data_IF_248777686205
#
_entry.id   IF_248777686205
#
_cell.length_a   1.000
_cell.length_b   1.000
_cell.length_c   1.000
_cell.angle_alpha   90.00
_cell.angle_beta   90.00
_cell.angle_gamma   90.00
#
_symmetry.space_group_name_H-M   'P 1'
#
loop_
_entity.id
_entity.type
_entity.pdbx_description
1 polymer ?
#
# COMPACT_ATOMS: atom_id res chain seq x y z
N UNK A 1 12.28 -4.08 20.21
CA UNK A 1 11.01 -5.49 20.54
C UNK A 1 9.61 -4.54 20.67
N UNK A 2 8.71 -5.37 20.07
CA UNK A 2 7.36 -4.81 20.10
C UNK A 2 6.46 -5.39 21.46
N UNK A 3 7.07 -6.36 22.25
CA UNK A 3 6.22 -7.23 23.27
C UNK A 3 6.47 -5.96 24.28
N UNK A 4 7.59 -4.72 24.13
CA UNK A 4 7.73 -4.22 25.21
C UNK A 4 6.71 -2.36 24.96
N UNK A 5 6.41 -2.38 24.00
CA UNK A 5 5.18 -1.75 23.70
C UNK A 5 3.54 -1.59 23.91
N UNK A 6 3.20 -1.09 24.34
CA UNK A 6 1.49 -0.87 24.55
C UNK A 6 1.37 -1.29 23.29
N UNK A 7 -0.02 -2.24 22.88
CA UNK A 7 -0.69 -2.98 21.61
C UNK A 7 -1.41 -1.23 21.10
N UNK A 8 -1.88 -0.45 22.03
CA UNK A 8 -2.73 0.86 21.35
C UNK A 8 -1.76 1.40 20.13
N UNK A 9 -0.54 1.83 21.71
CA UNK A 9 0.56 2.89 20.95
C UNK A 9 0.89 2.45 19.41
N UNK A 10 1.27 1.20 19.68
CA UNK A 10 2.22 0.77 18.72
C UNK A 10 1.15 0.53 17.65
N UNK A 11 -0.20 -0.15 17.27
CA UNK A 11 -0.91 -0.08 16.55
C UNK A 11 -1.17 1.83 15.69
N UNK A 12 -1.49 2.64 16.36
CA UNK A 12 -1.77 4.15 16.36
C UNK A 12 -0.75 4.60 15.33
N UNK A 13 0.79 3.46 15.55
CA UNK A 13 1.62 4.38 14.26
C UNK A 13 2.38 3.37 13.18
N UNK A 14 0.99 2.51 13.17
CA UNK A 14 1.48 1.50 12.06
C UNK A 14 0.05 1.75 10.98
N UNK A 15 0.23 2.34 10.17
CA UNK A 15 -0.36 2.41 8.78
C UNK A 15 -0.58 0.46 8.17
N UNK A 16 -1.81 0.35 7.71
CA UNK A 16 -2.38 -0.72 7.61
C UNK A 16 -3.33 -0.64 6.52
N UNK A 17 -2.94 -1.67 5.30
CA UNK A 17 -3.80 -1.64 4.34
C UNK A 17 -3.87 -2.98 3.98
N UNK A 18 -5.39 -3.54 4.19
CA UNK A 18 -6.01 -5.27 3.96
C UNK A 18 -6.49 -5.68 2.65
N UNK A 19 -6.28 -6.74 2.15
CA UNK A 19 -6.59 -7.30 0.91
C UNK A 19 -7.83 -6.63 0.91
N UNK A 20 -9.06 -6.47 1.54
CA UNK A 20 -10.14 -6.21 1.31
C UNK A 20 -10.12 -4.80 1.89
N UNK A 21 -10.52 -3.46 1.41
CA UNK A 21 -10.42 -2.18 1.14
C UNK A 21 -10.62 -1.78 3.00
N UNK A 22 -11.82 -2.73 3.80
CA UNK A 22 -11.97 -2.40 4.90
C UNK A 22 -12.26 -0.98 5.48
N UNK A 23 -13.06 -0.34 4.39
CA UNK A 23 -13.61 0.64 4.81
C UNK A 23 -14.55 1.10 5.55
N UNK A 24 -14.93 2.01 6.26
CA UNK A 24 -16.11 1.68 7.54
C UNK A 24 -17.01 2.51 6.66
N UNK A 25 -18.47 1.43 6.18
CA UNK A 25 -19.51 1.88 5.49
C UNK A 25 -20.36 3.00 5.82
N UNK A 26 -20.33 3.29 7.03
CA UNK A 26 -21.19 4.09 7.76
C UNK A 26 -20.53 5.68 7.43
N UNK A 27 -19.14 5.85 7.24
CA UNK A 27 -18.65 6.94 7.60
C UNK A 27 -18.08 7.41 5.87
N UNK A 28 -18.22 8.78 5.48
CA UNK A 28 -18.05 9.19 4.30
C UNK A 28 -16.46 8.86 4.44
N UNK A 29 -15.96 9.25 2.94
CA UNK A 29 -14.56 9.02 2.32
C UNK A 29 -13.49 9.96 3.42
N UNK A 30 -13.67 11.43 3.61
CA UNK A 30 -13.05 12.00 4.47
C UNK A 30 -13.45 11.48 5.51
N UNK A 31 -14.02 10.95 6.28
CA UNK A 31 -14.50 10.47 7.82
C UNK A 31 -13.56 8.94 7.79
N UNK A 32 -13.76 8.74 6.32
CA UNK A 32 -12.71 7.28 7.03
C UNK A 32 -11.26 7.72 6.87
N UNK A 33 -10.76 8.84 5.86
CA UNK A 33 -9.33 9.23 5.72
C UNK A 33 -9.33 9.97 7.23
N UNK A 34 -9.90 10.64 7.92
CA UNK A 34 -9.70 11.46 8.85
C UNK A 34 -9.48 10.74 10.07
N UNK A 35 -9.88 9.35 10.34
CA UNK A 35 -9.99 8.49 11.62
C UNK A 35 -8.93 8.35 12.18
N UNK A 36 -7.65 8.34 11.61
CA UNK A 36 -6.53 7.74 12.09
C UNK A 36 -6.10 9.08 12.80
N UNK A 37 -5.99 10.48 11.91
CA UNK A 37 -5.15 11.43 12.55
C UNK A 37 -6.38 12.23 13.66
N UNK A 38 -7.77 11.76 13.65
CA UNK A 38 -8.69 12.31 14.61
C UNK A 38 -8.37 11.76 15.91
N UNK A 39 -8.26 10.28 16.32
CA UNK A 39 -7.86 9.34 17.18
C UNK A 39 -6.64 10.27 17.93
N UNK A 40 -5.62 10.78 17.17
CA UNK A 40 -4.58 11.26 17.73
C UNK A 40 -4.54 12.70 17.50
N UNK A 41 -5.39 13.37 18.30
CA UNK A 41 -6.43 14.25 18.05
C UNK A 41 -5.90 15.57 17.02
N UNK A 42 -5.63 15.30 16.39
CA UNK A 42 -5.21 16.54 14.86
C UNK A 42 -6.11 17.63 14.86
N UNK A 43 -5.99 18.84 14.93
CA UNK A 43 -6.90 19.65 15.05
C UNK A 43 -7.83 19.73 13.41
N UNK A 44 -8.36 20.45 13.28
CA UNK A 44 -9.48 20.09 12.39
C UNK A 44 -9.25 20.50 10.95
N UNK A 45 -8.95 21.81 10.89
CA UNK A 45 -7.90 22.58 9.63
C UNK A 45 -7.04 21.37 9.00
N UNK A 46 -6.16 20.76 9.75
CA UNK A 46 -4.93 19.83 9.67
C UNK A 46 -5.79 18.68 8.99
N UNK A 47 -6.72 18.30 9.82
CA UNK A 47 -7.27 17.26 9.00
C UNK A 47 -7.79 17.51 7.52
N UNK A 48 -8.43 18.32 7.76
CA UNK A 48 -9.09 19.11 6.51
C UNK A 48 -8.19 19.02 5.23
N UNK A 49 -7.14 19.70 5.71
CA UNK A 49 -6.10 19.63 4.29
C UNK A 49 -5.68 18.65 4.11
N UNK A 50 -5.42 17.70 5.14
CA UNK A 50 -4.84 16.08 5.14
C UNK A 50 -5.34 15.36 4.24
N UNK A 51 -6.80 15.88 4.50
CA UNK A 51 -7.98 14.46 3.43
C UNK A 51 -7.34 15.43 1.96
N UNK A 52 -7.89 16.75 1.86
CA UNK A 52 -7.82 17.06 0.54
C UNK A 52 -6.32 16.54 -0.49
N UNK A 53 -5.31 16.54 0.28
CA UNK A 53 -3.46 15.97 0.15
C UNK A 53 -4.62 14.73 -0.48
N UNK A 54 -4.25 13.80 0.44
CA UNK A 54 -4.25 12.65 0.05
C UNK A 54 -5.52 11.74 -0.75
N UNK A 55 -6.46 12.97 -1.32
CA UNK A 55 -7.48 12.64 -2.28
C UNK A 55 -6.50 12.94 -3.30
N UNK A 56 -6.12 13.97 -3.41
CA UNK A 56 -5.54 14.43 -5.01
C UNK A 56 -4.07 13.30 -5.43
N UNK A 57 -3.36 13.09 -4.32
CA UNK A 57 -2.49 12.42 -4.16
C UNK A 57 -3.20 10.70 -4.69
N UNK A 58 -4.33 10.35 -4.59
CA UNK A 58 -4.51 8.93 -5.55
C UNK A 58 -5.87 9.59 -6.37
N UNK A 59 -6.42 10.40 -7.32
CA UNK A 59 -6.83 10.91 -8.28
C UNK A 59 -8.06 11.20 -8.21
N UNK A 60 -8.51 11.52 -6.67
CA UNK A 60 -9.85 11.77 -6.37
C UNK A 60 -10.46 12.90 -6.43
N UNK A 61 -10.76 13.53 -6.88
CA UNK A 61 -11.13 15.07 -6.69
C UNK A 61 -11.94 15.19 -5.43
N UNK A 62 -11.32 15.60 -4.55
CA UNK A 62 -11.67 16.32 -3.01
C UNK A 62 -13.25 16.97 -3.11
N UNK A 63 -13.71 17.58 -3.89
CA UNK A 63 -14.94 18.03 -4.61
C UNK A 63 -15.82 17.35 -4.73
N UNK A 64 -15.86 16.34 -5.54
CA UNK A 64 -16.85 15.03 -5.97
C UNK A 64 -16.48 13.91 -4.64
N UNK A 65 -15.43 13.74 -4.35
CA UNK A 65 -15.21 12.18 -3.09
C UNK A 65 -15.01 12.66 -2.23
N UNK A 66 -15.05 13.61 -1.69
CA UNK A 66 -14.98 13.70 0.22
C UNK A 66 -16.42 12.85 0.54
N UNK A 67 -17.40 13.62 0.18
CA UNK A 67 -18.69 13.65 0.95
C UNK A 67 -19.42 12.18 0.22
N UNK A 68 -18.72 11.17 -0.73
CA UNK A 68 -19.39 10.06 -0.79
C UNK A 68 -19.45 8.96 0.29
N UNK A 69 -19.55 7.81 0.42
CA UNK A 69 -19.81 6.85 0.65
C UNK A 69 -19.20 5.58 0.51
N UNK A 70 -18.78 4.32 0.96
CA UNK A 70 -18.45 3.74 0.12
C UNK A 70 -18.91 2.80 -0.94
N UNK A 71 -20.00 2.90 -0.32
CA UNK A 71 -20.88 1.88 -1.22
C UNK A 71 -21.29 2.15 -2.68
N UNK A 72 -20.96 3.82 -2.92
CA UNK A 72 -20.70 4.93 -3.96
C UNK A 72 -19.84 4.89 -4.86
N UNK A 73 -18.41 3.82 -4.22
CA UNK A 73 -17.07 3.90 -4.95
C UNK A 73 -17.01 2.59 -5.77
N UNK A 74 -16.52 2.22 -7.45
CA UNK A 74 -15.87 1.35 -7.27
C UNK A 74 -14.75 0.49 -6.44
N UNK A 75 -14.53 -0.67 -6.63
CA UNK A 75 -13.53 -1.23 -5.86
C UNK A 75 -12.29 -0.85 -6.10
N UNK A 76 -11.85 -0.43 -7.47
CA UNK A 76 -10.80 0.54 -7.66
C UNK A 76 -10.25 1.99 -6.34
N UNK A 77 -11.42 2.60 -6.88
CA UNK A 77 -12.01 3.89 -5.85
C UNK A 77 -11.62 3.30 -4.24
N UNK A 78 -12.23 2.32 -4.25
CA UNK A 78 -12.37 1.99 -2.34
C UNK A 78 -10.98 1.63 -2.03
N UNK A 79 -10.11 0.77 -3.01
CA UNK A 79 -8.87 0.57 -2.66
C UNK A 79 -7.89 1.65 -2.44
N UNK A 80 -7.70 2.95 -3.38
CA UNK A 80 -7.33 4.19 -3.60
C UNK A 80 -7.45 4.85 -2.28
N UNK A 81 -8.41 4.74 -1.33
CA UNK A 81 -9.32 5.22 -0.36
C UNK A 81 -8.57 4.55 1.31
N UNK A 82 -8.51 3.03 0.31
CA UNK A 82 -7.71 2.17 1.71
C UNK A 82 -6.63 2.84 1.81
N UNK A 83 -5.51 3.13 1.08
CA UNK A 83 -4.43 2.89 0.66
C UNK A 83 -3.98 4.55 1.57
N UNK A 84 -5.05 5.51 1.14
CA UNK A 84 -4.68 7.14 1.61
C UNK A 84 -5.11 6.95 2.90
N UNK A 85 -5.78 6.37 4.01
CA UNK A 85 -6.63 6.07 5.14
C UNK A 85 -5.35 5.49 5.65
N UNK A 86 -4.73 4.83 5.18
CA UNK A 86 -3.34 3.86 5.72
C UNK A 86 -2.36 5.15 5.89
N UNK A 87 -2.17 6.04 5.38
CA UNK A 87 -1.06 6.74 5.45
C UNK A 87 -1.82 8.22 5.63
N UNK A 88 -2.74 8.35 6.23
CA UNK A 88 -3.08 9.83 6.74
C UNK A 88 -2.20 10.29 7.80
N UNK A 89 -1.88 9.40 8.98
CA UNK A 89 -1.42 9.89 10.17
C UNK A 89 0.37 9.58 9.98
N UNK A 90 0.52 9.98 8.37
CA UNK A 90 2.02 9.69 8.61
C UNK A 90 2.70 8.53 9.39
N UNK A 91 2.57 7.63 9.19
CA UNK A 91 2.91 5.89 10.24
C UNK A 91 4.62 5.82 9.60
N UNK A 92 5.37 5.93 11.23
CA UNK A 92 6.82 5.19 10.66
C UNK A 92 6.81 3.82 9.86
N UNK A 93 5.62 2.84 10.07
CA UNK A 93 5.75 1.45 9.26
C UNK A 93 4.05 1.86 8.88
N UNK A 94 4.29 1.35 7.62
CA UNK A 94 3.33 0.47 6.67
C UNK A 94 3.53 -1.15 6.30
N UNK A 95 1.79 -1.37 6.78
CA UNK A 95 1.86 -2.71 6.13
C UNK A 95 0.64 -2.93 4.91
N UNK A 96 0.77 -3.52 3.58
CA UNK A 96 0.12 -3.04 2.77
C UNK A 96 -0.07 -4.76 2.19
N UNK A 97 -1.09 -4.94 2.14
CA UNK A 97 -1.20 -6.74 1.38
C UNK A 97 -2.39 -6.16 0.49
N UNK A 98 -2.13 -6.41 -0.78
CA UNK A 98 -2.67 -6.65 -1.68
C UNK A 98 -2.83 -5.26 -2.48
N UNK A 99 -2.33 -4.23 -2.05
CA UNK A 99 -2.62 -2.86 -2.24
C UNK A 99 -2.92 -2.46 -3.71
N UNK A 100 -2.74 -2.89 -5.04
CA UNK A 100 -3.00 -2.43 -6.17
C UNK A 100 -3.94 -3.79 -6.72
N UNK A 101 -4.71 -4.47 -6.43
CA UNK A 101 -5.50 -5.99 -6.95
C UNK A 101 -6.52 -5.56 -7.51
N UNK A 102 -7.24 -4.41 -7.25
CA UNK A 102 -7.97 -3.61 -7.99
C UNK A 102 -7.76 -2.79 -8.52
N UNK A 103 -7.28 -2.20 -8.63
CA UNK A 103 -6.89 -0.77 -9.37
C UNK A 103 -6.45 -1.34 -10.84
N UNK A 104 -6.95 -0.55 -11.83
CA UNK A 104 -6.36 -0.40 -12.79
C UNK A 104 -5.19 -0.10 -13.45
N UNK A 105 -4.08 -0.80 -14.96
CA UNK A 105 -3.02 -0.37 -14.66
C UNK A 105 -2.56 0.48 -14.97
N UNK A 106 -3.28 1.65 -15.47
CA UNK A 106 -2.61 3.02 -15.89
C UNK A 106 -2.34 3.69 -14.45
N UNK A 107 -3.57 3.50 -13.50
CA UNK A 107 -3.49 4.18 -11.99
C UNK A 107 -2.86 3.56 -10.84
N UNK A 108 -2.46 1.93 -11.45
CA UNK A 108 -1.61 1.76 -10.14
C UNK A 108 -0.27 1.78 -10.80
N UNK A 109 0.50 1.70 -11.82
CA UNK A 109 1.48 2.22 -12.58
C UNK A 109 1.62 4.02 -11.78
N UNK A 110 0.54 4.92 -11.97
CA UNK A 110 1.12 6.20 -11.66
C UNK A 110 1.22 5.67 -9.88
N UNK A 111 0.43 5.35 -8.46
CA UNK A 111 0.45 5.48 -7.55
C UNK A 111 1.74 4.23 -7.05
N UNK A 112 2.10 3.21 -7.67
CA UNK A 112 3.36 3.05 -7.22
C UNK A 112 4.12 3.96 -7.26
N UNK A 113 4.65 4.72 -8.65
CA UNK A 113 5.40 5.80 -8.42
C UNK A 113 5.42 6.49 -7.08
N UNK A 114 3.94 7.15 -6.96
CA UNK A 114 3.63 8.19 -5.82
C UNK A 114 4.33 7.45 -4.88
N UNK A 115 3.85 6.29 -4.17
CA UNK A 115 4.41 5.52 -3.40
C UNK A 115 5.88 5.26 -2.70
N UNK A 116 6.64 5.61 -4.14
CA UNK A 116 8.15 5.51 -4.13
C UNK A 116 8.83 6.39 -3.58
N UNK A 117 8.11 7.17 -4.14
CA UNK A 117 8.07 9.31 -3.40
C UNK A 117 8.18 9.14 -2.12
N UNK A 118 6.71 9.18 -1.98
CA UNK A 118 7.05 9.30 -0.38
C UNK A 118 8.21 8.49 0.77
N UNK A 119 8.22 7.21 -0.04
CA UNK A 119 9.29 6.32 0.70
C UNK A 119 10.54 7.03 0.79
N UNK A 120 10.89 7.69 -0.58
CA UNK A 120 12.21 7.88 -0.60
C UNK A 120 12.48 9.34 -0.07
N UNK A 121 11.52 9.90 0.25
CA UNK A 121 11.00 11.55 0.81
C UNK A 121 11.17 11.08 2.32
N UNK A 122 10.10 10.13 2.88
CA UNK A 122 9.87 10.50 4.48
C UNK A 122 11.22 9.23 5.28
N UNK A 123 12.09 8.45 4.74
CA UNK A 123 12.91 7.52 5.29
C UNK A 123 11.97 6.81 5.91
N UNK A 124 10.33 6.24 5.86
CA UNK A 124 9.72 5.29 6.04
C UNK A 124 10.06 3.96 5.75
N UNK A 125 9.31 2.82 6.63
CA UNK A 125 9.12 1.26 6.43
C UNK A 125 8.31 1.49 5.64
N UNK A 126 8.15 0.38 5.02
CA UNK A 126 6.94 -0.12 4.29
C UNK A 126 7.13 -1.74 3.45
N UNK A 127 6.43 -2.31 4.22
CA UNK A 127 6.42 -3.98 3.91
C UNK A 127 5.03 -3.90 2.96
N UNK A 128 5.41 -4.46 1.61
CA UNK A 128 4.29 -5.03 0.87
C UNK A 128 4.19 -6.53 1.06
N UNK A 129 3.11 -7.11 0.82
CA UNK A 129 2.62 -8.73 0.28
C UNK A 129 2.15 -8.59 -1.01
N UNK A 130 2.31 -8.90 -1.64
CA UNK A 130 2.19 -9.05 -3.52
C UNK A 130 2.64 -10.52 -4.29
N UNK A 131 0.95 -10.78 -4.81
CA UNK A 131 1.64 -12.25 -5.74
C UNK A 131 2.06 -11.49 -7.07
N UNK A 132 2.12 -10.54 -7.02
CA UNK A 132 2.66 -9.37 -8.63
C UNK A 132 4.34 -9.85 -8.33
N UNK A 133 5.46 -10.52 -9.09
CA UNK A 133 6.56 -10.20 -8.99
C UNK A 133 7.27 -8.70 -9.64
N UNK A 134 6.72 -8.54 -10.96
CA UNK A 134 7.05 -7.24 -10.91
C UNK A 134 6.58 -5.90 -10.27
N UNK A 135 5.88 -6.09 -9.52
CA UNK A 135 5.71 -5.03 -8.33
C UNK A 135 6.57 -5.26 -7.33
N UNK A 136 6.79 -6.52 -6.78
CA UNK A 136 7.83 -6.41 -6.04
C UNK A 136 9.16 -6.32 -6.35
N UNK A 137 9.83 -6.58 -7.23
CA UNK A 137 11.27 -5.86 -7.97
C UNK A 137 11.27 -4.28 -8.22
N UNK A 138 10.07 -3.88 -8.94
CA UNK A 138 10.02 -2.51 -8.55
C UNK A 138 10.09 -1.53 -7.51
N UNK A 139 8.94 -2.11 -6.52
CA UNK A 139 8.95 -1.13 -5.42
C UNK A 139 9.50 -1.52 -4.36
N UNK A 140 10.19 -2.65 -4.13
CA UNK A 140 10.66 -3.14 -2.97
C UNK A 140 12.28 -3.03 -3.12
N UNK A 141 12.95 -2.39 -1.98
CA UNK A 141 14.56 -2.27 -1.27
C UNK A 141 14.96 -3.85 -1.56
N UNK A 142 14.18 -4.65 -0.73
CA UNK A 142 14.49 -5.90 -0.28
C UNK A 142 13.67 -6.87 -0.55
N UNK A 143 13.57 -8.03 -1.40
CA UNK A 143 12.58 -8.86 -1.48
C UNK A 143 13.00 -10.20 -1.24
N UNK A 144 11.67 -10.77 -0.26
CA UNK A 144 11.62 -11.66 0.59
C UNK A 144 10.70 -12.88 -0.22
N UNK A 145 11.09 -13.84 -0.76
CA UNK A 145 10.16 -14.96 -1.05
C UNK A 145 9.79 -16.19 -0.32
N UNK A 146 8.65 -16.23 -0.29
CA UNK A 146 8.03 -17.51 0.72
C UNK A 146 7.64 -18.47 -0.19
N UNK A 147 7.45 -19.63 0.07
CA UNK A 147 7.01 -20.92 -0.84
C UNK A 147 6.08 -21.71 0.81
N UNK A 148 5.51 -22.42 0.97
CA UNK A 148 4.92 -23.32 1.87
C UNK A 148 5.49 -23.28 3.07
N UNK A 149 5.33 -21.27 3.42
CA UNK A 149 5.52 -21.03 4.79
C UNK A 149 7.44 -21.42 5.27
N UNK A 150 8.12 -21.37 4.13
CA UNK A 150 9.24 -21.21 4.16
C UNK A 150 9.90 -20.32 3.49
N UNK A 151 11.15 -19.32 4.14
CA UNK A 151 11.79 -18.25 3.21
C UNK A 151 12.44 -19.61 1.94
N UNK A 152 12.08 -18.51 0.67
CA UNK A 152 12.95 -19.44 -0.51
C UNK A 152 14.46 -18.92 -0.55
N UNK A 153 14.14 -16.77 -0.24
CA UNK A 153 15.19 -16.01 -0.56
C UNK A 153 15.02 -14.50 -0.13
N UNK A 154 15.81 -13.80 0.45
CA UNK A 154 15.58 -12.65 1.14
C UNK A 154 17.11 -11.94 0.31
N UNK A 155 16.72 -10.83 -1.02
CA UNK A 155 17.82 -10.44 -1.50
C UNK A 155 17.25 -8.83 -2.04
N UNK A 156 17.90 -7.91 -2.55
CA UNK A 156 17.70 -7.11 -3.33
C UNK A 156 17.33 -7.55 -4.60
N UNK A 157 16.84 -6.95 -5.36
CA UNK A 157 16.19 -6.98 -6.61
C UNK A 157 17.05 -7.39 -7.93
N UNK A 158 17.88 -6.75 -8.03
CA UNK A 158 19.22 -7.06 -8.87
C UNK A 158 19.47 -8.56 -8.70
N UNK A 159 19.93 -8.86 -7.17
CA UNK A 159 20.45 -10.34 -6.98
C UNK A 159 19.25 -10.93 -7.04
N UNK A 160 18.57 -10.91 -6.79
CA UNK A 160 16.79 -11.96 -6.83
C UNK A 160 17.05 -12.40 -8.12
N UNK A 161 17.39 -11.78 -9.13
CA UNK A 161 17.09 -12.03 -10.50
C UNK A 161 18.22 -12.25 -11.23
N UNK A 162 19.76 -11.87 -10.32
CA UNK A 162 21.04 -12.50 -11.05
C UNK A 162 21.20 -13.60 -10.81
N UNK A 163 20.96 -14.36 -9.12
CA UNK A 163 21.38 -15.25 -8.48
C UNK A 163 20.13 -15.89 -7.91
N UNK A 164 18.97 -16.37 -8.62
CA UNK A 164 17.78 -17.26 -8.26
C UNK A 164 17.98 -18.27 -7.02
N UNK A 165 18.16 -18.18 -5.59
CA UNK A 165 18.25 -19.28 -4.77
C UNK A 165 18.04 -20.98 -5.02
N UNK A 166 16.69 -20.97 -5.49
CA UNK A 166 15.97 -21.88 -5.34
C UNK A 166 15.60 -22.24 -6.65
N UNK A 167 15.09 -23.32 -7.17
CA UNK A 167 14.49 -23.77 -8.48
C UNK A 167 12.65 -23.11 -8.52
N UNK A 168 12.54 -23.16 -7.45
CA UNK A 168 11.56 -22.26 -6.98
C UNK A 168 11.37 -20.64 -7.20
N UNK A 169 12.37 -20.18 -7.09
CA UNK A 169 12.85 -18.50 -7.05
C UNK A 169 12.65 -18.67 -8.59
N UNK A 170 13.53 -19.42 -9.33
CA UNK A 170 14.26 -19.66 -10.80
C UNK A 170 12.91 -19.66 -12.03
N UNK A 171 11.97 -20.28 -11.20
CA UNK A 171 10.40 -20.83 -12.17
C UNK A 171 9.49 -19.42 -11.97
N UNK A 172 9.65 -18.76 -10.90
CA UNK A 172 8.99 -17.70 -10.65
C UNK A 172 9.04 -16.84 -11.23
N UNK A 173 10.49 -16.78 -11.16
CA UNK A 173 11.01 -15.37 -11.90
C UNK A 173 10.72 -15.29 -13.76
N UNK A 174 10.93 -16.75 -14.24
CA UNK A 174 10.88 -17.46 -15.12
C UNK A 174 9.31 -17.08 -16.22
N UNK A 175 8.35 -17.54 -15.33
CA UNK A 175 6.78 -17.59 -15.27
C UNK A 175 6.69 -15.52 -15.41
N UNK A 176 7.16 -14.99 -15.20
CA UNK A 176 7.06 -13.42 -15.35
C UNK A 176 7.36 -12.94 -16.65
N UNK A 177 8.55 -13.15 -16.46
CA UNK A 177 9.39 -13.04 -17.99
C UNK A 177 8.11 -13.16 -19.30
N UNK A 178 7.65 -14.29 -19.15
CA UNK A 178 6.89 -14.91 -20.89
C UNK A 178 5.64 -14.23 -20.27
N UNK A 179 5.13 -13.42 -19.22
CA UNK A 179 3.98 -12.95 -19.26
C UNK A 179 3.63 -11.33 -20.05
N UNK A 180 5.62 -10.95 -19.51
CA UNK A 180 5.79 -9.62 -20.05
C UNK A 180 5.51 -9.56 -21.40
N UNK A 181 6.02 -10.63 -21.88
CA UNK A 181 6.21 -10.34 -23.91
C UNK A 181 4.99 -10.99 -24.50
N UNK A 182 3.62 -11.86 -23.74
CA UNK A 182 2.48 -12.10 -23.86
C UNK A 182 1.81 -11.26 -23.98
N UNK A 183 1.96 -10.06 -23.34
CA UNK A 183 1.19 -8.27 -22.90
C UNK A 183 1.48 -7.70 -23.82
N UNK A 184 2.19 -7.01 -24.75
CA UNK A 184 2.68 -6.23 -25.12
C UNK A 184 2.22 -6.25 -26.91
#
# INVERSE_FOLDING_TARGET
DVSTIDPVTLRRGIGYVIQQTGLFPHMSVAKNIACVPAILGWDRDRIDARVDELLDLVHLDPAVFRDRYPAQLSGGQQQRVGLVRALAASPDLMLLDEPFGAIDAITRASLQDELLRIHRNSGKTFIFVTHDVTEALKLGTKVLVIDEGRIQQYAEPDELLARPATPFVRELLACQATRAMAGG
#
